data_IF_376387648333
#
_entry.id   IF_376387648333
#
_cell.length_a   1.000
_cell.length_b   1.000
_cell.length_c   1.000
_cell.angle_alpha   90.00
_cell.angle_beta   90.00
_cell.angle_gamma   90.00
#
_symmetry.space_group_name_H-M   'P 1'
#
loop_
_entity.id
_entity.type
_entity.pdbx_description
1 polymer ?
#
# COMPACT_ATOMS: atom_id res chain seq x y z
N UNK A 1 0.73 -25.29 -1.52
CA UNK A 1 2.09 -25.06 -1.31
C UNK A 1 1.68 -24.29 0.42
N UNK A 2 2.34 -24.32 0.82
CA UNK A 2 2.94 -24.48 2.48
C UNK A 2 2.00 -23.61 3.53
N UNK A 3 1.21 -23.92 4.34
CA UNK A 3 0.65 -23.05 5.32
C UNK A 3 1.80 -23.16 6.38
N UNK A 4 2.24 -24.07 6.15
CA UNK A 4 3.57 -24.23 7.38
C UNK A 4 5.00 -23.22 7.07
N UNK A 5 5.34 -23.18 5.92
CA UNK A 5 5.95 -21.79 5.74
C UNK A 5 5.77 -20.58 6.05
N UNK A 6 4.34 -20.35 5.89
CA UNK A 6 3.76 -19.17 6.16
C UNK A 6 3.83 -18.87 7.23
N UNK A 7 3.47 -19.94 8.14
CA UNK A 7 2.94 -19.93 9.77
C UNK A 7 4.52 -19.86 10.35
N UNK A 8 5.91 -20.37 10.01
CA UNK A 8 6.84 -20.05 9.90
C UNK A 8 7.32 -18.49 10.02
N UNK A 9 7.48 -18.07 9.17
CA UNK A 9 7.49 -16.61 8.77
C UNK A 9 7.18 -15.69 9.61
N UNK A 10 5.72 -16.27 9.94
CA UNK A 10 5.26 -15.04 10.83
C UNK A 10 5.49 -15.75 12.72
N UNK A 11 5.80 -16.67 12.56
CA UNK A 11 6.60 -17.21 13.87
C UNK A 11 7.86 -16.23 14.02
N UNK A 12 8.85 -16.17 13.28
CA UNK A 12 9.78 -15.62 13.22
C UNK A 12 10.04 -14.11 13.15
N UNK A 13 8.82 -13.40 12.82
CA UNK A 13 8.88 -12.22 13.16
C UNK A 13 7.99 -11.85 14.79
N UNK A 14 7.03 -12.52 14.60
CA UNK A 14 7.17 -12.58 16.20
C UNK A 14 8.14 -12.90 17.21
N UNK A 15 8.77 -13.64 17.20
CA UNK A 15 10.00 -14.34 18.22
C UNK A 15 10.84 -12.93 18.05
N UNK A 16 11.18 -11.88 16.82
CA UNK A 16 11.82 -10.79 17.05
C UNK A 16 11.30 -10.12 17.89
N UNK A 17 10.15 -9.92 17.78
CA UNK A 17 9.11 -8.67 18.71
C UNK A 17 9.24 -9.12 19.80
N UNK A 18 9.09 -10.23 20.24
CA UNK A 18 8.75 -10.57 21.86
C UNK A 18 10.38 -10.27 22.18
N UNK A 19 11.61 -10.97 21.66
CA UNK A 19 12.79 -10.45 22.21
C UNK A 19 13.31 -9.23 22.45
N UNK A 20 12.40 -8.41 21.30
CA UNK A 20 12.64 -7.05 21.69
C UNK A 20 12.08 -6.57 22.81
N UNK A 21 10.78 -6.65 22.98
CA UNK A 21 10.31 -6.68 24.25
C UNK A 21 10.85 -7.14 25.48
N UNK A 22 11.57 -8.26 26.01
CA UNK A 22 11.79 -9.02 26.28
C UNK A 22 13.31 -8.32 27.04
N UNK A 23 14.13 -7.62 26.02
CA UNK A 23 15.65 -6.93 26.47
C UNK A 23 15.09 -5.66 26.81
N UNK A 24 13.86 -5.12 26.05
CA UNK A 24 13.17 -3.77 27.20
C UNK A 24 12.92 -3.50 28.13
N UNK A 25 12.02 -4.74 28.91
CA UNK A 25 11.39 -5.30 29.92
C UNK A 25 12.84 -5.47 30.92
N UNK A 26 14.04 -6.43 30.80
CA UNK A 26 14.85 -7.28 31.78
C UNK A 26 15.72 -5.76 31.90
N UNK A 27 16.18 -4.97 30.67
CA UNK A 27 17.19 -3.67 30.90
C UNK A 27 16.45 -2.51 31.24
N UNK A 28 15.48 -2.36 31.94
CA UNK A 28 14.33 -1.28 32.24
C UNK A 28 14.37 -1.81 33.93
N UNK A 29 14.20 -2.82 34.41
CA UNK A 29 14.08 -3.51 35.67
C UNK A 29 14.79 -3.07 36.52
N UNK A 30 13.83 -2.75 37.63
CA UNK A 30 14.40 -1.38 38.71
C UNK A 30 15.57 -1.73 39.75
N UNK A 31 15.98 -2.77 39.58
CA UNK A 31 17.24 -3.65 40.16
C UNK A 31 18.19 -3.60 39.47
N UNK A 32 18.48 -3.53 38.17
CA UNK A 32 19.29 -2.83 37.15
C UNK A 32 19.86 -1.17 37.22
N UNK A 33 18.97 -0.37 37.78
CA UNK A 33 19.14 0.52 38.26
C UNK A 33 20.19 1.08 39.35
N UNK A 34 20.09 0.28 40.06
CA UNK A 34 21.58 0.39 41.18
C UNK A 34 23.01 0.37 40.67
N UNK A 35 22.97 -0.23 39.78
CA UNK A 35 24.59 -0.82 39.53
C UNK A 35 24.43 0.51 37.89
N UNK A 36 25.47 1.37 37.47
CA UNK A 36 25.22 2.22 36.59
C UNK A 36 26.54 0.77 35.71
N UNK A 37 25.80 0.86 34.93
CA UNK A 37 26.23 -0.44 33.57
C UNK A 37 25.78 0.50 32.53
N UNK A 38 26.70 0.87 31.52
CA UNK A 38 26.43 1.61 30.07
C UNK A 38 26.13 0.96 29.46
N UNK A 39 25.68 -0.50 29.13
CA UNK A 39 25.24 -1.09 27.80
C UNK A 39 23.79 -1.07 28.32
N UNK A 40 23.17 -0.61 29.94
CA UNK A 40 21.79 -1.11 29.77
C UNK A 40 20.93 -0.30 28.95
N UNK A 41 21.34 1.44 28.84
CA UNK A 41 20.44 1.93 28.18
C UNK A 41 20.42 2.00 26.56
N UNK A 42 21.73 0.70 25.95
CA UNK A 42 21.61 0.67 24.57
C UNK A 42 20.93 -0.81 24.61
N UNK A 43 20.53 -1.74 25.46
CA UNK A 43 20.20 -2.90 25.12
C UNK A 43 18.31 -2.17 25.29
N UNK A 44 18.14 -1.44 26.36
CA UNK A 44 16.87 -1.10 26.16
C UNK A 44 16.22 -0.59 25.15
N UNK A 45 17.06 0.46 24.12
CA UNK A 45 16.64 0.90 23.26
C UNK A 45 16.92 -0.22 21.71
N UNK A 46 17.52 -0.77 21.75
CA UNK A 46 17.80 -2.32 20.78
C UNK A 46 16.62 -2.34 21.08
N UNK A 47 15.95 -3.12 22.04
CA UNK A 47 14.84 -3.72 22.30
C UNK A 47 13.55 -2.71 22.28
N UNK A 48 13.53 -1.60 22.03
CA UNK A 48 12.47 -0.52 21.88
C UNK A 48 12.40 -0.42 20.66
N UNK A 49 12.99 -0.20 19.29
CA UNK A 49 13.39 -0.39 18.39
C UNK A 49 13.03 -1.70 17.44
N UNK A 50 13.45 -2.82 18.36
CA UNK A 50 13.19 -4.17 17.61
C UNK A 50 11.63 -4.07 17.87
N UNK A 51 11.12 -4.37 19.24
CA UNK A 51 10.00 -4.83 19.18
C UNK A 51 8.71 -3.74 18.22
N UNK A 52 9.34 -2.26 18.20
CA UNK A 52 8.55 -1.36 17.44
C UNK A 52 7.98 -1.79 16.13
N UNK A 53 9.02 -1.95 15.74
CA UNK A 53 9.91 -2.52 14.23
C UNK A 53 9.16 -3.88 13.55
N UNK A 54 9.19 -4.46 14.11
CA UNK A 54 8.27 -5.92 14.26
C UNK A 54 7.11 -6.06 14.45
N UNK A 55 6.47 -5.65 15.26
CA UNK A 55 4.92 -5.30 15.46
C UNK A 55 4.39 -4.28 14.70
N UNK A 56 5.28 -3.25 13.99
CA UNK A 56 4.69 -2.65 12.97
C UNK A 56 4.03 -3.26 11.53
N UNK A 57 5.13 -4.25 11.46
CA UNK A 57 4.84 -5.13 10.03
C UNK A 57 3.59 -6.22 9.83
N UNK A 58 2.79 -5.68 10.92
CA UNK A 58 1.41 -6.90 10.65
C UNK A 58 0.34 -6.11 10.89
N UNK A 59 0.60 -4.62 11.92
CA UNK A 59 -0.71 -3.58 11.59
C UNK A 59 -1.09 -2.59 10.81
N UNK A 60 -1.84 -2.39 9.92
CA UNK A 60 -2.64 -1.31 9.56
C UNK A 60 -2.07 -0.35 10.17
N UNK A 61 -1.64 1.27 9.60
CA UNK A 61 -1.71 2.15 10.43
C UNK A 61 -2.58 2.70 10.71
N UNK A 62 -2.52 3.70 11.18
CA UNK A 62 -4.50 4.56 11.26
C UNK A 62 -4.04 5.86 10.52
N UNK A 63 -4.90 6.65 9.56
CA UNK A 63 -4.75 7.29 8.90
C UNK A 63 -4.55 8.97 9.74
N UNK A 64 -4.71 8.93 11.07
CA UNK A 64 -4.19 9.75 11.48
C UNK A 64 -4.26 11.29 11.18
N UNK A 65 -5.74 11.73 10.15
CA UNK A 65 -6.14 12.67 9.61
C UNK A 65 -7.58 12.82 10.80
N UNK A 66 -7.31 13.66 11.96
CA UNK A 66 -8.46 14.14 12.76
C UNK A 66 -8.97 15.26 12.39
N UNK A 67 -8.88 16.52 12.10
CA UNK A 67 -8.67 17.78 11.57
C UNK A 67 -8.38 18.54 10.38
N UNK A 68 -9.07 19.57 9.79
CA UNK A 68 -8.23 20.26 9.51
C UNK A 68 -8.83 21.59 9.61
N UNK A 69 -7.91 22.71 9.02
CA UNK A 69 -8.11 24.16 8.96
C UNK A 69 -9.30 24.47 8.16
N UNK A 70 -10.50 24.90 8.75
CA UNK A 70 -11.44 25.60 7.82
C UNK A 70 -11.23 27.33 7.84
N UNK A 71 -11.88 27.92 6.72
CA UNK A 71 -11.38 29.33 6.08
C UNK A 71 -12.17 30.15 7.19
N UNK A 72 -13.19 29.48 8.16
CA UNK A 72 -13.76 29.89 9.21
C UNK A 72 -12.48 30.07 10.67
N UNK A 73 -11.82 29.36 10.14
CA UNK A 73 -10.59 30.02 11.28
C UNK A 73 -10.47 28.85 12.08
N UNK A 74 -11.41 27.98 12.07
CA UNK A 74 -11.89 26.82 12.92
C UNK A 74 -11.36 25.62 12.67
N UNK A 75 -10.96 24.87 13.63
CA UNK A 75 -10.95 23.28 13.28
C UNK A 75 -11.98 22.38 12.57
N UNK A 76 -12.03 21.60 11.53
CA UNK A 76 -13.24 21.19 11.25
C UNK A 76 -12.63 19.42 11.32
N UNK A 77 -13.24 18.50 12.07
CA UNK A 77 -13.20 17.13 12.41
C UNK A 77 -13.33 16.61 10.99
N UNK A 78 -12.61 15.20 10.90
CA UNK A 78 -12.55 14.31 9.87
C UNK A 78 -12.92 13.17 10.49
N UNK A 79 -14.13 12.72 9.58
CA UNK A 79 -14.43 11.70 9.72
C UNK A 79 -13.90 10.52 7.99
N UNK A 80 -13.84 9.21 8.66
CA UNK A 80 -13.32 8.35 7.34
C UNK A 80 -14.84 7.00 7.27
N UNK A 81 -15.19 7.42 5.90
CA UNK A 81 -16.48 7.11 5.82
C UNK A 81 -16.15 5.85 4.67
N UNK A 82 -17.14 4.65 4.51
CA UNK A 82 -16.76 3.94 3.51
C UNK A 82 -18.30 4.18 2.83
N UNK A 83 -17.97 4.46 1.65
CA UNK A 83 -18.91 4.83 0.28
C UNK A 83 -19.37 3.27 -0.52
N UNK A 84 -18.33 2.58 -0.77
CA UNK A 84 -18.17 1.39 -1.96
C UNK A 84 -17.74 0.31 -0.55
N UNK A 85 -18.40 -1.05 -0.46
CA UNK A 85 -17.58 -1.77 0.30
C UNK A 85 -17.55 -2.97 -0.14
N UNK A 86 -16.47 -4.23 -0.83
CA UNK A 86 -16.34 -4.84 -1.73
C UNK A 86 -14.91 -5.80 -0.77
N UNK A 87 -14.99 -7.03 -1.16
CA UNK A 87 -14.56 -7.92 -0.55
C UNK A 87 -13.01 -7.31 -0.23
N UNK A 88 -11.95 -7.19 -1.98
CA UNK A 88 -10.94 -7.05 -1.79
C UNK A 88 -10.24 -5.58 -1.15
N UNK A 89 -11.60 -4.11 -1.28
CA UNK A 89 -10.95 -3.31 -1.31
C UNK A 89 -12.03 -2.46 -0.64
N UNK A 90 -11.99 -1.62 -0.49
CA UNK A 90 -13.15 -0.39 0.05
C UNK A 90 -13.13 1.15 -0.69
N UNK A 91 -13.78 1.44 -1.47
CA UNK A 91 -14.02 2.95 -1.41
C UNK A 91 -13.95 3.88 -0.14
N UNK A 92 -13.16 4.80 0.71
CA UNK A 92 -13.39 5.81 1.24
C UNK A 92 -13.50 6.89 0.94
N UNK A 93 -14.35 7.75 1.80
CA UNK A 93 -14.28 8.81 1.93
C UNK A 93 -13.53 9.70 3.12
N UNK A 94 -13.10 10.98 3.06
CA UNK A 94 -12.62 12.32 4.20
C UNK A 94 -13.59 12.53 4.18
N UNK A 95 -13.89 12.14 5.10
CA UNK A 95 -15.93 13.55 5.07
C UNK A 95 -15.34 14.50 6.20
N UNK A 96 -15.61 15.80 5.86
CA UNK A 96 -14.81 16.86 6.90
C UNK A 96 -16.46 17.24 6.77
N UNK A 97 -16.33 17.78 8.77
CA UNK A 97 -17.35 17.59 9.10
C UNK A 97 -18.01 19.51 9.17
N UNK A 98 -19.01 19.92 9.02
CA UNK A 98 -19.65 21.37 8.88
C UNK A 98 -19.17 22.00 7.77
N UNK A 99 -18.58 21.06 6.42
CA UNK A 99 -17.95 21.85 5.20
C UNK A 99 -19.04 20.81 4.37
N UNK A 100 -19.89 21.93 3.41
CA UNK A 100 -20.58 21.56 2.57
C UNK A 100 -20.14 20.81 1.24
N UNK A 101 -20.70 19.95 0.99
CA UNK A 101 -19.88 18.99 -0.32
C UNK A 101 -19.57 20.28 -1.55
N UNK A 102 -17.49 19.98 -1.77
CA UNK A 102 -16.89 20.46 -2.49
C UNK A 102 -16.97 20.55 -4.14
N UNK A 103 -17.07 21.52 -5.19
CA UNK A 103 -17.30 21.00 -6.25
C UNK A 103 -16.28 20.42 -6.86
N UNK A 104 -14.96 19.95 -6.19
CA UNK A 104 -14.32 19.28 -6.28
C UNK A 104 -13.63 17.81 -6.36
N UNK A 105 -13.97 17.06 -6.90
CA UNK A 105 -13.81 15.78 -6.35
C UNK A 105 -12.72 14.99 -6.88
N UNK A 106 -11.75 14.07 -6.12
CA UNK A 106 -10.59 13.52 -6.30
C UNK A 106 -10.62 12.36 -5.78
N UNK A 107 -10.73 11.24 -6.44
CA UNK A 107 -9.88 10.15 -6.31
C UNK A 107 -8.36 9.82 -6.47
N UNK A 108 -8.23 9.33 -5.24
CA UNK A 108 -6.68 8.76 -4.88
C UNK A 108 -6.63 7.34 -5.28
N UNK A 109 -6.34 6.67 -5.94
CA UNK A 109 -5.80 5.20 -6.50
C UNK A 109 -4.41 4.95 -5.92
N UNK A 110 -4.82 4.12 -4.97
CA UNK A 110 -3.48 3.90 -3.84
C UNK A 110 -3.21 2.60 -4.47
N UNK A 111 -1.53 2.63 -4.34
CA UNK A 111 -0.94 1.54 -4.83
C UNK A 111 -1.42 -0.15 -3.74
N UNK A 112 -1.22 -1.39 -4.70
CA UNK A 112 -1.54 -2.55 -4.17
C UNK A 112 -0.08 -3.05 -4.80
N UNK A 113 0.83 -2.53 -3.47
CA UNK A 113 2.49 -3.01 -3.77
C UNK A 113 2.69 -3.52 -2.63
N UNK A 114 2.60 -4.08 -1.52
CA UNK A 114 2.58 -4.43 -0.45
C UNK A 114 2.44 -3.34 1.11
N UNK A 115 2.25 -1.95 0.32
CA UNK A 115 1.82 -1.15 1.96
C UNK A 115 0.33 -0.97 1.41
N UNK A 116 -0.47 -0.38 2.98
CA UNK A 116 -1.87 -0.12 2.77
C UNK A 116 -1.66 1.14 1.70
N UNK A 117 -3.12 1.69 1.87
CA UNK A 117 -3.34 2.97 1.32
C UNK A 117 -3.19 3.94 2.00
N UNK A 118 -2.80 4.22 3.91
CA UNK A 118 -1.96 4.96 4.44
C UNK A 118 -0.81 5.56 4.71
N UNK A 119 -0.09 5.24 3.44
CA UNK A 119 1.00 5.97 3.09
C UNK A 119 0.80 6.67 2.17
N UNK A 120 -0.89 7.15 1.67
CA UNK A 120 -1.06 8.74 0.69
C UNK A 120 -1.43 9.36 2.12
N UNK A 121 -1.33 9.27 3.31
CA UNK A 121 -2.13 10.44 4.23
C UNK A 121 -1.85 11.59 3.94
N UNK A 122 -0.30 12.04 3.51
CA UNK A 122 0.23 13.53 3.69
C UNK A 122 -0.37 13.98 2.47
N UNK A 123 -0.66 13.24 1.65
CA UNK A 123 -1.30 13.57 -0.09
C UNK A 123 -3.05 13.72 0.56
N UNK A 124 -3.45 12.73 1.05
CA UNK A 124 -5.15 13.24 1.56
C UNK A 124 -5.10 14.71 2.12
N UNK A 125 -4.08 14.50 3.48
CA UNK A 125 -4.22 15.68 4.14
C UNK A 125 -3.91 17.30 3.48
N UNK A 126 -2.79 17.26 2.60
CA UNK A 126 -2.97 18.26 1.58
C UNK A 126 -3.75 18.90 0.54
N UNK A 127 -4.78 17.90 -0.04
CA UNK A 127 -5.56 18.03 -1.03
C UNK A 127 -6.91 18.39 -0.48
N UNK A 128 -6.98 17.62 0.48
CA UNK A 128 -8.03 18.05 1.31
C UNK A 128 -8.85 19.48 1.73
N UNK A 129 -8.08 20.73 1.89
CA UNK A 129 -8.39 21.86 1.88
C UNK A 129 -9.64 22.30 0.61
N UNK A 130 -8.85 21.59 -0.42
CA UNK A 130 -9.25 22.28 -1.72
C UNK A 130 -10.71 21.17 -2.56
N UNK A 131 -10.38 19.95 -1.77
CA UNK A 131 -11.52 18.88 -2.34
C UNK A 131 -12.39 18.27 -1.54
N UNK A 132 -12.96 17.03 -1.88
CA UNK A 132 -13.74 15.60 -1.53
C UNK A 132 -12.55 14.87 -2.11
N UNK A 133 -12.09 14.06 -1.02
CA UNK A 133 -11.22 13.39 -1.13
C UNK A 133 -11.38 11.80 -0.68
N UNK A 134 -11.70 11.09 -2.11
CA UNK A 134 -11.69 9.61 -1.99
C UNK A 134 -10.43 8.27 -2.36
N UNK A 135 -10.40 7.70 -1.47
CA UNK A 135 -9.50 6.41 -1.54
C UNK A 135 -9.77 5.18 -1.58
N UNK A 136 -9.14 4.63 -2.55
CA UNK A 136 -8.89 3.03 -2.57
C UNK A 136 -8.52 2.51 -1.58
N UNK A 137 -8.98 2.00 -0.75
CA UNK A 137 -8.52 1.27 0.74
C UNK A 137 -8.26 0.08 0.71
N UNK A 138 -7.39 -0.71 0.02
CA UNK A 138 -7.13 -1.89 -0.27
C UNK A 138 -7.21 -2.42 0.83
N UNK A 139 -7.65 -3.95 1.06
CA UNK A 139 -7.78 -5.09 1.80
C UNK A 139 -6.58 -6.17 1.95
N UNK A 140 -6.31 -6.61 3.34
CA UNK A 140 -4.65 -7.49 3.06
C UNK A 140 -5.49 -8.63 3.06
N UNK A 141 -4.93 -9.27 1.95
CA UNK A 141 -5.80 -10.67 1.43
C UNK A 141 -5.74 -11.86 2.63
N UNK A 142 -4.71 -11.90 3.43
CA UNK A 142 -4.07 -12.70 4.33
C UNK A 142 -5.92 -12.79 5.17
N UNK A 143 -6.29 -11.59 5.35
CA UNK A 143 -8.02 -11.76 6.12
C UNK A 143 -9.27 -11.35 5.13
N UNK A 144 -8.92 -12.08 4.24
CA UNK A 144 -9.94 -11.83 3.31
C UNK A 144 -10.24 -13.43 3.25
N UNK A 145 -11.57 -14.37 3.17
CA UNK A 145 -12.12 -16.04 3.79
C UNK A 145 -11.77 -15.95 2.10
N UNK A 146 -11.14 -17.59 1.63
CA UNK A 146 -10.95 -18.34 0.38
C UNK A 146 -12.38 -18.11 -0.19
N UNK A 147 -13.61 -17.85 0.56
CA UNK A 147 -14.77 -17.92 0.01
C UNK A 147 -15.28 -16.80 -1.09
N UNK A 148 -14.52 -15.60 -0.69
CA UNK A 148 -14.66 -14.15 -1.17
C UNK A 148 -14.23 -14.68 -2.76
N UNK A 149 -13.32 -15.52 -3.33
CA UNK A 149 -13.23 -15.97 -4.59
C UNK A 149 -11.92 -15.23 -4.66
N UNK A 150 -11.20 -15.15 -6.14
CA UNK A 150 -10.13 -14.85 -6.72
C UNK A 150 -10.32 -12.92 -6.78
N UNK A 151 -8.66 -12.50 -6.97
CA UNK A 151 -8.94 -11.16 -7.53
C UNK A 151 -7.60 -11.00 -8.13
N UNK A 152 -7.58 -10.65 -9.32
CA UNK A 152 -6.27 -10.10 -10.40
C UNK A 152 -6.72 -9.01 -11.12
N UNK A 153 -5.51 -8.79 -11.74
CA UNK A 153 -6.03 -7.21 -12.73
C UNK A 153 -7.20 -7.09 -13.41
N UNK A 154 -7.62 -7.80 -13.90
CA UNK A 154 -9.09 -7.63 -14.53
C UNK A 154 -9.76 -7.11 -13.36
N UNK A 155 -10.16 -7.87 -12.19
CA UNK A 155 -10.72 -7.68 -10.68
C UNK A 155 -10.16 -6.33 -10.46
N UNK A 156 -9.44 -6.24 -10.11
CA UNK A 156 -9.01 -4.59 -9.54
C UNK A 156 -9.28 -3.72 -10.76
N UNK A 157 -9.09 -3.40 -12.09
CA UNK A 157 -9.59 -2.63 -12.79
C UNK A 157 -11.42 -2.45 -12.81
N UNK A 158 -11.86 -3.75 -12.94
CA UNK A 158 -13.67 -3.26 -12.52
C UNK A 158 -14.10 -2.77 -11.22
N UNK A 159 -13.01 -2.95 -10.28
CA UNK A 159 -13.04 -2.30 -8.75
C UNK A 159 -13.27 -0.64 -9.04
N UNK A 160 -12.07 -0.12 -9.82
CA UNK A 160 -12.00 1.30 -10.55
C UNK A 160 -12.89 1.14 -11.21
N UNK A 161 -13.44 0.48 -12.11
CA UNK A 161 -14.83 1.02 -12.79
C UNK A 161 -15.82 1.53 -12.03
N UNK A 162 -15.84 0.58 -10.98
CA UNK A 162 -17.30 0.42 -10.10
C UNK A 162 -17.19 1.73 -9.15
N UNK A 163 -15.88 1.89 -8.61
CA UNK A 163 -15.56 3.11 -7.91
C UNK A 163 -15.74 4.57 -8.69
N UNK A 164 -15.33 4.90 -9.84
CA UNK A 164 -15.54 5.67 -10.57
C UNK A 164 -16.87 5.52 -11.20
N UNK A 165 -17.60 5.00 -11.18
CA UNK A 165 -19.24 5.08 -11.71
C UNK A 165 -19.64 5.80 -10.21
N UNK A 166 -19.56 5.00 -8.84
CA UNK A 166 -20.03 5.46 -7.64
C UNK A 166 -20.12 7.13 -7.50
N UNK A 167 -19.11 7.46 -7.65
CA UNK A 167 -18.33 9.28 -7.52
C UNK A 167 -18.89 9.81 -8.77
N UNK A 168 -19.12 9.60 -9.77
CA UNK A 168 -19.70 10.55 -11.02
C UNK A 168 -18.52 11.08 -11.81
N UNK A 169 -18.46 11.79 -13.07
CA UNK A 169 -18.31 12.07 -14.04
C UNK A 169 -17.61 13.54 -14.36
N UNK A 170 -17.38 13.96 -12.85
CA UNK A 170 -17.08 15.77 -12.61
C UNK A 170 -15.61 14.53 -11.55
N UNK A 171 -15.42 13.90 -11.61
CA UNK A 171 -14.23 13.33 -10.32
C UNK A 171 -13.16 13.31 -10.80
N UNK A 172 -11.88 13.81 -10.43
CA UNK A 172 -10.83 14.04 -11.44
C UNK A 172 -10.00 12.77 -10.26
N UNK A 173 -9.42 11.89 -11.24
CA UNK A 173 -8.28 10.59 -10.68
C UNK A 173 -7.30 11.18 -10.98
N UNK A 174 -6.29 10.16 -9.77
CA UNK A 174 -5.33 10.42 -9.65
C UNK A 174 -4.30 8.98 -9.38
N UNK A 175 -4.12 8.35 -10.21
CA UNK A 175 -3.05 7.15 -9.98
C UNK A 175 -1.46 7.46 -9.69
N UNK A 176 -1.49 6.97 -8.12
CA UNK A 176 -0.26 6.77 -7.80
C UNK A 176 1.21 5.33 -7.87
N UNK A 177 1.83 5.51 -8.67
CA UNK A 177 2.93 4.54 -9.08
C UNK A 177 1.92 2.92 -9.57
N UNK A 178 2.04 2.00 -9.01
CA UNK A 178 1.27 0.91 -9.49
C UNK A 178 0.02 0.77 -9.86
N UNK A 179 -1.10 1.03 -9.81
CA UNK A 179 -2.31 1.41 -10.17
C UNK A 179 -2.31 1.84 -11.61
N UNK A 180 -1.52 2.89 -12.22
CA UNK A 180 -1.22 3.72 -13.13
C UNK A 180 -2.10 2.86 -14.39
N UNK A 181 -1.12 2.03 -15.15
CA UNK A 181 -1.78 1.12 -16.62
C UNK A 181 -3.00 0.46 -15.87
N UNK A 182 -3.76 0.25 -15.33
CA UNK A 182 -4.77 -0.34 -14.71
C UNK A 182 -5.50 0.51 -14.51
N UNK A 183 -5.58 1.84 -14.11
CA UNK A 183 -6.46 3.11 -13.71
C UNK A 183 -6.63 3.94 -15.34
N UNK A 184 -5.51 3.53 -16.08
CA UNK A 184 -5.46 4.07 -17.82
C UNK A 184 -6.44 3.13 -17.93
N UNK A 185 -6.79 1.57 -17.71
CA UNK A 185 -7.24 0.45 -18.62
C UNK A 185 -8.69 0.62 -18.14
N UNK A 186 -8.89 1.26 -17.05
CA UNK A 186 -10.33 0.98 -16.08
C UNK A 186 -11.07 2.46 -16.79
N UNK A 187 -10.09 3.99 -16.82
CA UNK A 187 -10.92 4.77 -17.82
C UNK A 187 -11.18 4.58 -19.26
N UNK A 188 -10.22 3.94 -20.12
CA UNK A 188 -10.59 3.37 -21.34
C UNK A 188 -12.04 2.75 -21.47
N UNK A 189 -12.05 1.64 -20.05
CA UNK A 189 -13.32 0.61 -20.30
C UNK A 189 -14.53 1.61 -20.25
N UNK A 190 -14.42 2.44 -19.49
CA UNK A 190 -15.55 3.54 -19.39
C UNK A 190 -16.01 4.43 -20.65
N UNK A 191 -15.00 4.92 -20.90
CA UNK A 191 -15.03 5.18 -22.64
C UNK A 191 -15.80 4.77 -23.43
N UNK A 192 -15.48 3.29 -23.87
CA UNK A 192 -15.88 2.21 -24.61
C UNK A 192 -17.06 2.12 -24.28
N UNK A 193 -18.01 1.86 -22.97
CA UNK A 193 -18.98 0.72 -22.42
C UNK A 193 -19.94 1.78 -22.08
N UNK A 194 -19.34 3.08 -21.27
CA UNK A 194 -19.96 4.34 -20.27
C UNK A 194 -19.32 5.12 -20.46
N UNK A 195 -19.87 6.04 -21.82
CA UNK A 195 -18.69 7.35 -22.24
C UNK A 195 -19.65 8.74 -21.16
N UNK A 196 -20.60 8.69 -21.11
CA UNK A 196 -21.15 9.48 -19.83
C UNK A 196 -20.49 9.29 -18.71
N UNK A 197 -19.89 8.31 -18.07
CA UNK A 197 -19.18 7.96 -16.83
C UNK A 197 -18.04 8.21 -16.94
N UNK A 198 -17.46 8.75 -17.54
CA UNK A 198 -15.62 8.75 -17.84
C UNK A 198 -15.69 10.18 -16.69
N UNK A 199 -14.28 9.83 -16.34
CA UNK A 199 -13.66 10.71 -14.82
C UNK A 199 -13.70 12.11 -16.12
N UNK A 200 -13.57 12.96 -15.30
CA UNK A 200 -13.16 14.18 -15.64
C UNK A 200 -11.59 14.86 -16.31
N UNK A 201 -10.71 14.13 -15.51
CA UNK A 201 -9.51 14.19 -15.71
C UNK A 201 -9.34 12.84 -14.80
N UNK A 202 -7.46 12.26 -15.85
CA UNK A 202 -6.63 11.47 -15.44
C UNK A 202 -5.67 11.83 -15.08
N UNK A 203 -4.38 11.55 -13.77
CA UNK A 203 -3.38 12.14 -13.91
C UNK A 203 -2.69 10.57 -13.23
N UNK A 204 -1.42 10.49 -14.24
CA UNK A 204 -0.90 9.23 -13.74
C UNK A 204 0.42 9.63 -12.95
N UNK A 205 1.46 8.88 -11.92
CA UNK A 205 1.96 9.36 -10.99
C UNK A 205 3.24 8.15 -10.92
N UNK A 206 4.30 8.06 -11.84
CA UNK A 206 5.65 7.40 -11.80
C UNK A 206 5.21 6.10 -11.98
N UNK A 207 3.85 5.36 -12.89
CA UNK A 207 3.48 4.21 -12.85
C UNK A 207 4.06 3.37 -14.46
N UNK A 208 4.05 2.49 -14.42
CA UNK A 208 4.79 1.05 -15.44
C UNK A 208 3.85 1.35 -16.57
N UNK A 209 3.50 2.01 -17.36
CA UNK A 209 2.76 2.41 -18.15
C UNK A 209 2.94 0.69 -19.80
N UNK A 210 4.09 1.49 -19.68
CA UNK A 210 5.08 0.67 -20.83
C UNK A 210 6.43 0.30 -20.26
N UNK A 211 6.41 -1.02 -19.77
CA UNK A 211 7.92 -1.60 -18.62
C UNK A 211 9.16 -1.45 -20.31
N UNK A 212 9.00 -1.10 -21.13
CA UNK A 212 10.33 -1.08 -21.50
C UNK A 212 10.32 0.07 -22.30
N UNK A 213 10.08 0.99 -21.96
CA UNK A 213 9.68 2.19 -22.27
C UNK A 213 11.33 2.86 -21.30
N UNK A 214 10.97 2.79 -20.10
CA UNK A 214 12.92 2.81 -19.20
C UNK A 214 12.74 1.91 -18.34
N UNK A 215 14.29 0.98 -18.66
CA UNK A 215 14.36 0.01 -17.67
C UNK A 215 14.73 0.05 -16.16
N UNK A 216 14.21 -0.02 -15.57
CA UNK A 216 14.84 -0.34 -14.21
C UNK A 216 14.95 -1.51 -13.47
N UNK A 217 15.63 -1.80 -12.24
CA UNK A 217 15.64 -3.02 -11.48
C UNK A 217 14.56 -3.90 -11.73
N UNK A 218 13.63 -3.22 -11.14
CA UNK A 218 12.39 -4.17 -11.44
C UNK A 218 11.24 -4.61 -12.24
N UNK A 219 11.53 -3.69 -13.51
CA UNK A 219 10.92 -3.85 -15.10
C UNK A 219 11.75 -5.02 -15.52
N UNK A 220 13.22 -5.51 -15.38
CA UNK A 220 14.48 -5.72 -15.63
C UNK A 220 14.15 -7.39 -15.28
N UNK A 221 13.80 -7.32 -13.98
CA UNK A 221 13.47 -8.94 -13.18
C UNK A 221 12.36 -8.99 -13.65
N UNK A 222 10.56 -8.21 -13.63
CA UNK A 222 9.86 -9.13 -13.83
C UNK A 222 10.30 -9.92 -15.52
N UNK A 223 10.71 -9.19 -16.32
CA UNK A 223 10.65 -9.95 -17.75
C UNK A 223 11.98 -11.34 -17.51
N UNK A 224 12.77 -11.02 -17.04
CA UNK A 224 13.96 -12.45 -16.85
C UNK A 224 12.94 -13.18 -16.14
N UNK A 225 12.31 -13.33 -14.96
CA UNK A 225 12.37 -14.21 -14.08
C UNK A 225 10.77 -15.22 -14.84
N UNK A 226 11.11 -16.44 -14.77
CA UNK A 226 9.59 -17.19 -15.21
C UNK A 226 8.55 -17.50 -14.26
N UNK A 227 7.58 -17.62 -14.65
CA UNK A 227 6.41 -17.30 -14.15
C UNK A 227 6.50 -18.72 -13.21
N UNK A 228 7.17 -19.44 -13.63
CA UNK A 228 6.72 -20.51 -12.62
C UNK A 228 7.98 -20.18 -11.52
N UNK A 229 8.79 -20.04 -11.73
CA UNK A 229 9.82 -18.99 -10.58
C UNK A 229 9.74 -18.57 -9.88
N UNK A 230 8.82 -17.22 -9.93
CA UNK A 230 8.17 -16.47 -9.67
C UNK A 230 7.04 -17.03 -8.53
N UNK A 231 6.04 -17.90 -9.00
CA UNK A 231 5.26 -18.24 -8.30
C UNK A 231 6.04 -19.34 -7.00
N UNK A 232 7.15 -19.91 -7.19
CA UNK A 232 8.07 -20.75 -5.81
C UNK A 232 8.13 -20.19 -5.35
N UNK A 233 9.07 -18.99 -5.62
CA UNK A 233 9.97 -18.01 -4.83
C UNK A 233 8.77 -16.98 -3.75
N UNK A 234 7.88 -16.71 -4.97
CA UNK A 234 6.46 -15.34 -3.89
C UNK A 234 5.87 -16.29 -3.34
N UNK A 235 5.11 -17.13 -3.66
CA UNK A 235 3.59 -17.44 -3.22
C UNK A 235 3.48 -18.29 -2.15
N UNK A 236 2.78 -18.14 -1.39
CA UNK A 236 2.48 -18.59 0.01
C UNK A 236 1.50 -18.94 0.13
N UNK A 237 0.70 -19.67 1.03
CA UNK A 237 -0.81 -19.93 1.55
C UNK A 237 -0.78 -19.89 3.23
N UNK A 238 -1.57 -18.53 3.02
CA UNK A 238 -2.11 -18.21 4.26
C UNK A 238 -2.37 -19.03 5.63
N UNK A 239 -1.80 -18.73 6.57
CA UNK A 239 -1.62 -20.22 7.99
C UNK A 239 -3.07 -20.09 8.33
N UNK A 240 -3.06 -21.01 9.16
CA UNK A 240 -4.41 -21.44 9.97
C UNK A 240 -5.18 -20.02 11.05
N UNK A 241 -4.00 -19.07 11.41
CA UNK A 241 -4.47 -18.08 12.60
C UNK A 241 -5.13 -16.90 11.67
N UNK A 242 -5.14 -16.95 10.63
CA UNK A 242 -5.82 -15.99 9.92
C UNK A 242 -7.45 -16.42 9.38
N UNK A 243 -8.35 -15.12 8.85
CA UNK A 243 -9.34 -15.54 8.24
C UNK A 243 -9.24 -16.24 6.51
N UNK A 244 -7.99 -15.33 6.42
CA UNK A 244 -7.66 -16.04 4.65
C UNK A 244 -6.84 -17.33 4.78
N UNK A 245 -7.08 -18.06 5.64
CA UNK A 245 -6.50 -19.18 5.66
C UNK A 245 -6.42 -20.13 4.53
N UNK A 246 -5.62 -20.70 3.92
CA UNK A 246 -5.55 -21.59 2.92
C UNK A 246 -5.17 -20.67 1.39
N UNK A 247 -5.75 -19.13 1.63
CA UNK A 247 -5.68 -18.48 0.28
C UNK A 247 -4.33 -17.98 -0.37
N UNK A 248 -4.08 -18.05 -1.64
CA UNK A 248 -2.52 -18.14 -2.09
C UNK A 248 -2.10 -16.70 -1.89
N UNK A 249 -1.44 -16.04 -1.55
CA UNK A 249 -1.13 -15.15 -1.84
C UNK A 249 0.60 -15.03 -1.89
N UNK A 250 0.81 -13.75 -1.99
CA UNK A 250 2.47 -12.75 -1.64
C UNK A 250 2.22 -12.01 -0.62
N UNK A 251 3.16 -12.70 0.46
CA UNK A 251 3.24 -12.78 1.79
C UNK A 251 3.85 -10.83 2.19
N UNK A 252 3.72 -10.03 2.38
CA UNK A 252 3.78 -8.72 2.79
C UNK A 252 4.83 -8.80 3.23
N UNK A 253 5.62 -9.72 4.16
CA UNK A 253 6.97 -10.01 4.79
C UNK A 253 8.00 -9.94 3.99
N UNK A 254 7.49 -11.18 2.80
CA UNK A 254 8.72 -11.54 1.86
C UNK A 254 8.20 -9.67 0.59
N UNK A 255 7.71 -8.93 0.49
CA UNK A 255 7.77 -7.90 -0.14
C UNK A 255 8.55 -6.72 0.52
N UNK A 256 8.71 -6.74 1.91
CA UNK A 256 8.86 -6.07 2.91
C UNK A 256 10.90 -6.06 2.62
N UNK A 257 10.95 -7.59 2.79
CA UNK A 257 12.77 -8.34 2.62
C UNK A 257 13.20 -7.42 1.28
N UNK A 258 12.42 -7.69 0.05
CA UNK A 258 12.59 -7.20 -1.39
C UNK A 258 13.20 -5.39 -1.38
N UNK A 259 11.98 -5.00 -0.55
CA UNK A 259 12.15 -3.44 -0.51
C UNK A 259 13.57 -3.10 0.26
N UNK A 260 13.81 -3.74 1.16
CA UNK A 260 14.52 -3.51 2.24
C UNK A 260 16.30 -3.97 1.59
N UNK A 261 16.30 -5.16 0.97
CA UNK A 261 17.35 -5.43 0.30
C UNK A 261 17.90 -4.74 -0.70
N UNK A 262 17.29 -3.52 -1.56
CA UNK A 262 17.71 -2.91 -2.17
C UNK A 262 18.22 -1.36 -1.67
N UNK A 263 17.91 -1.28 -0.74
CA UNK A 263 18.51 -0.28 0.21
C UNK A 263 19.07 -0.32 1.61
N UNK A 264 19.75 -1.60 1.89
CA UNK A 264 20.09 -2.55 2.83
C UNK A 264 21.25 -1.95 3.84
N UNK A 265 22.16 -1.08 3.28
CA UNK A 265 22.92 -0.07 3.93
C UNK A 265 22.35 1.07 4.05
N UNK A 266 21.24 1.76 3.61
CA UNK A 266 20.68 2.78 4.22
C UNK A 266 19.56 2.99 5.30
N UNK A 267 19.07 1.70 5.12
CA UNK A 267 17.96 1.00 6.50
C UNK A 267 19.03 0.06 7.54
N UNK A 268 20.39 -0.12 7.81
CA UNK A 268 21.36 -0.48 8.51
C UNK A 268 21.24 0.18 9.20
N UNK A 269 21.87 1.66 8.68
CA UNK A 269 22.41 2.66 8.64
C UNK A 269 21.37 3.74 9.73
N UNK A 270 20.30 3.74 9.50
CA UNK A 270 18.57 4.14 9.88
C UNK A 270 18.45 3.80 11.02
N UNK A 271 18.47 2.21 10.97
CA UNK A 271 18.33 1.58 12.55
C UNK A 271 19.65 2.17 13.31
N UNK A 272 20.16 1.70 13.20
CA UNK A 272 21.15 1.86 14.04
C UNK A 272 21.73 3.53 14.74
N UNK A 273 21.34 4.65 14.10
CA UNK A 273 20.89 5.86 14.52
C UNK A 273 20.16 5.95 15.40
N UNK A 274 19.04 5.07 15.00
CA UNK A 274 17.66 5.43 15.78
C UNK A 274 17.93 4.56 17.24
N UNK A 275 18.70 3.19 17.32
CA UNK A 275 19.25 2.73 18.54
C UNK A 275 20.08 4.06 19.25
N UNK A 276 20.80 4.45 18.61
CA UNK A 276 21.51 5.00 19.41
C UNK A 276 20.93 6.49 20.16
N UNK A 277 20.29 6.92 19.10
CA UNK A 277 18.97 8.30 19.56
C UNK A 277 18.14 8.01 21.00
N UNK A 278 17.65 6.58 20.72
CA UNK A 278 16.92 6.05 21.95
C UNK A 278 17.69 5.73 23.27
N UNK A 279 18.91 5.36 23.15
CA UNK A 279 20.13 5.09 24.16
C UNK A 279 19.96 6.37 24.74
N UNK A 280 20.05 7.65 24.25
CA UNK A 280 20.34 8.87 24.63
C UNK A 280 19.23 9.49 24.73
N UNK A 281 17.69 9.19 24.60
CA UNK A 281 16.41 9.62 25.50
C UNK A 281 15.90 10.64 24.30
N UNK A 282 16.54 10.40 23.26
CA UNK A 282 16.40 11.61 22.28
C UNK A 282 15.31 10.83 20.81
N UNK A 283 15.22 9.81 21.19
CA UNK A 283 14.16 9.17 20.47
C UNK A 283 12.89 9.41 20.66
N UNK A 284 11.62 9.70 20.15
CA UNK A 284 10.22 10.26 20.53
C UNK A 284 9.22 9.74 19.51
N UNK A 285 8.15 9.34 20.13
CA UNK A 285 6.88 8.24 19.37
C UNK A 285 6.73 8.97 17.74
N UNK A 286 6.78 10.17 17.36
CA UNK A 286 6.64 10.85 16.34
C UNK A 286 7.59 11.48 15.63
N UNK A 287 8.87 11.30 15.91
CA UNK A 287 9.90 11.94 15.13
C UNK A 287 10.12 11.05 14.00
N UNK A 288 10.67 11.61 13.03
CA UNK A 288 11.01 11.05 11.69
C UNK A 288 11.31 9.89 11.16
N UNK A 289 11.82 9.21 12.39
CA UNK A 289 12.21 7.78 12.09
C UNK A 289 11.37 6.59 11.86
N UNK A 290 10.53 7.41 13.19
CA UNK A 290 9.43 6.62 13.28
C UNK A 290 8.19 7.04 12.37
N UNK A 291 8.01 7.97 12.30
CA UNK A 291 6.97 8.42 11.40
C UNK A 291 7.29 7.83 9.41
N UNK A 292 8.33 7.36 9.34
CA UNK A 292 8.74 6.89 8.47
C UNK A 292 8.70 5.39 8.44
N UNK A 293 9.54 4.88 9.60
CA UNK A 293 9.24 3.23 9.45
C UNK A 293 7.97 2.62 10.13
N UNK A 294 7.18 3.17 10.82
CA UNK A 294 5.47 3.02 11.12
C UNK A 294 4.95 2.79 9.89
N UNK A 295 4.98 3.43 8.91
CA UNK A 295 4.15 2.93 7.72
C UNK A 295 5.16 2.33 6.39
N UNK A 296 6.51 2.73 6.89
CA UNK A 296 7.26 1.60 5.61
C UNK A 296 7.35 0.36 5.74
N UNK A 297 7.43 -0.25 7.32
CA UNK A 297 7.69 -1.31 7.80
C UNK A 297 5.83 -2.10 7.67
N UNK A 298 4.86 -1.70 7.17
CA UNK A 298 3.44 -2.01 7.75
C UNK A 298 3.16 -2.33 6.72
N UNK A 299 2.76 -3.82 6.27
CA UNK A 299 3.06 -4.38 5.27
C UNK A 299 1.59 -5.36 4.80
N UNK A 300 1.14 -5.58 3.70
CA UNK A 300 -0.02 -6.36 3.92
C UNK A 300 0.22 -7.34 2.38
N UNK A 301 -0.41 -8.73 2.82
CA UNK A 301 -0.29 -9.72 1.23
C UNK A 301 -1.30 -9.00 0.53
N UNK A 302 -0.91 -9.58 -0.59
CA UNK A 302 -1.68 -9.16 -1.99
C UNK A 302 -2.10 -10.36 -2.74
N UNK A 303 -3.14 -10.80 -3.29
CA UNK A 303 -3.21 -12.34 -3.80
C UNK A 303 -2.56 -12.65 -4.59
N UNK A 304 -2.66 -13.77 -4.48
CA UNK A 304 -1.45 -14.70 -5.92
C UNK A 304 -1.65 -14.23 -7.41
N UNK A 305 -3.12 -14.34 -7.73
CA UNK A 305 -3.69 -13.75 -8.88
C UNK A 305 -3.27 -12.61 -9.39
N UNK A 306 -3.35 -11.71 -8.41
CA UNK A 306 -3.02 -10.16 -8.83
C UNK A 306 -1.41 -10.24 -9.27
N UNK A 307 -0.48 -10.46 -7.51
CA UNK A 307 0.87 -10.46 -8.43
C UNK A 307 1.22 -11.17 -10.02
N UNK A 308 1.03 -12.46 -9.93
CA UNK A 308 1.44 -13.30 -10.92
C UNK A 308 0.81 -12.36 -12.25
N UNK A 309 -0.86 -11.99 -12.34
CA UNK A 309 -1.57 -11.24 -13.66
C UNK A 309 -0.32 -10.07 -14.06
N UNK A 310 -0.10 -9.40 -12.75
CA UNK A 310 1.23 -8.06 -13.17
C UNK A 310 2.05 -8.09 -13.57
N UNK A 311 2.68 -9.10 -12.83
CA UNK A 311 4.17 -9.58 -13.72
C UNK A 311 3.98 -9.96 -14.99
N UNK A 312 2.69 -11.17 -15.44
CA UNK A 312 2.16 -11.70 -16.57
C UNK A 312 1.86 -10.73 -17.73
N UNK A 313 0.86 -9.77 -16.96
CA UNK A 313 0.28 -8.97 -18.25
C UNK A 313 0.69 -7.88 -18.36
N UNK A 314 1.36 -6.92 -17.08
CA UNK A 314 1.63 -5.79 -17.25
C UNK A 314 2.86 -5.70 -17.69
N UNK A 315 4.19 -6.57 -17.08
CA UNK A 315 5.41 -6.65 -17.34
C UNK A 315 5.59 -7.55 -18.35
N UNK A 316 5.59 -8.53 -18.98
CA UNK A 316 5.70 -9.27 -19.11
C UNK A 316 5.21 -9.46 -21.35
N UNK A 317 3.98 -9.14 -20.83
CA UNK A 317 3.25 -9.62 -22.39
C UNK A 317 2.40 -7.80 -22.82
N UNK A 318 2.84 -7.02 -21.51
CA UNK A 318 3.09 -5.53 -22.31
C UNK A 318 1.76 -5.09 -22.64
N UNK A 319 0.41 -5.88 -21.98
CA UNK A 319 -0.92 -5.94 -22.56
C UNK A 319 -1.58 -4.39 -23.02
N UNK A 320 -1.14 -3.57 -21.96
CA UNK A 320 -1.61 -1.93 -21.94
C UNK A 320 -0.69 -1.19 -22.91
N UNK A 321 0.35 -1.46 -23.01
CA UNK A 321 1.34 -0.42 -23.93
C UNK A 321 0.82 -0.81 -25.05
N UNK A 322 0.32 -1.85 -25.08
CA UNK A 322 0.37 -2.75 -26.60
C UNK A 322 -1.23 -2.53 -26.75
N UNK A 323 -1.82 -2.07 -26.06
CA UNK A 323 -3.19 -1.81 -26.27
C UNK A 323 -4.07 -3.49 -26.84
N UNK A 324 -3.64 -3.96 -26.04
CA UNK A 324 -4.23 -5.58 -26.05
C UNK A 324 -4.77 -5.97 -24.86
N UNK A 325 -5.33 -5.82 -23.70
CA UNK A 325 -5.71 -5.87 -22.64
C UNK A 325 -7.11 -5.95 -22.49
N UNK A 326 -7.19 -7.24 -22.32
CA UNK A 326 -8.54 -7.79 -21.94
C UNK A 326 -9.66 -7.65 -20.66
N UNK A 327 -10.82 -7.07 -20.54
CA UNK A 327 -11.34 -6.91 -19.04
C UNK A 327 -12.86 -7.16 -19.77
N UNK A 328 -13.29 -7.97 -18.32
CA UNK A 328 -14.85 -8.70 -18.81
C UNK A 328 -15.03 -9.51 -20.21
N UNK A 329 -13.96 -10.15 -21.06
CA UNK A 329 -14.42 -10.46 -22.63
C UNK A 329 -14.07 -9.32 -23.42
N UNK A 330 -14.12 -7.96 -22.76
CA UNK A 330 -13.80 -7.28 -24.37
C UNK A 330 -12.21 -6.64 -24.03
N UNK A 331 -12.00 -6.13 -25.10
CA UNK A 331 -10.51 -5.42 -25.58
C UNK A 331 -11.40 -4.10 -24.55
N UNK A 332 -10.19 -3.43 -24.40
CA UNK A 332 -10.33 -2.17 -24.35
C UNK A 332 -8.98 -1.25 -24.69
N UNK A 333 -9.89 -0.04 -25.23
CA UNK A 333 -8.96 0.07 -26.39
C UNK A 333 -8.55 1.40 -25.58
N UNK A 334 -7.50 1.93 -25.60
CA UNK A 334 -6.57 2.99 -24.88
C UNK A 334 -7.08 4.61 -25.98
N UNK A 335 -7.03 4.11 -26.93
CA UNK A 335 -7.30 5.42 -27.64
C UNK A 335 -8.73 5.59 -27.90
N UNK A 336 -9.87 5.15 -26.95
CA UNK A 336 -11.01 5.43 -26.93
C UNK A 336 -11.11 6.53 -25.99
N UNK A 337 -9.86 7.12 -25.19
CA UNK A 337 -9.99 8.55 -23.86
C UNK A 337 -9.59 9.42 -24.57
N UNK A 338 -10.86 10.11 -25.42
CA UNK A 338 -10.76 11.16 -26.29
C UNK A 338 -11.29 12.33 -25.50
N UNK A 339 -12.40 12.22 -24.53
CA UNK A 339 -12.50 13.15 -23.45
C UNK A 339 -12.31 13.23 -22.26
N UNK A 340 -11.41 12.66 -21.88
CA UNK A 340 -10.44 12.48 -20.47
C UNK A 340 -9.44 13.31 -20.65
N UNK A 341 -9.05 14.50 -19.76
CA UNK A 341 -7.89 15.14 -19.90
C UNK A 341 -6.55 14.43 -18.70
N UNK A 342 -5.67 13.68 -19.59
CA UNK A 342 -5.03 12.78 -19.70
C UNK A 342 -3.38 13.66 -19.16
N UNK A 343 -2.74 14.03 -17.75
CA UNK A 343 -1.64 14.08 -17.10
C UNK A 343 -0.56 12.80 -16.80
N UNK A 344 0.43 12.95 -17.29
CA UNK A 344 1.19 11.78 -16.80
C UNK A 344 2.80 13.06 -16.29
N UNK A 345 3.25 12.36 -14.93
CA UNK A 345 4.52 12.95 -14.17
C UNK A 345 5.16 11.96 -13.96
N UNK A 346 6.42 11.77 -14.34
CA UNK A 346 7.29 10.89 -14.30
C UNK A 346 8.54 11.60 -13.31
N UNK A 347 9.33 10.80 -12.51
CA UNK A 347 10.19 11.28 -11.75
C UNK A 347 12.07 11.12 -13.03
N UNK A 348 12.80 11.72 -12.62
CA UNK A 348 14.07 11.21 -13.41
C UNK A 348 14.90 10.67 -13.16
#
# INVERSE_FOLDING_TARGET
>A
KYMATYDLMESARNTNEWLGATARAMASYPLFALSPNPLLPLIAAWGEVTERSFARMVAKPDWGIRSIPGPDGQDHLVDVKTVVEKPFGNLIQFFVRRRAPMTRKILLVAPMSGHYATLLRSTVASLLPDADIYVTDWHNARDIPVSAGKFDVEDYTLYLVDFMRALGPDTHVIAICQPAPLTLAATAYLAGEHPDEQPRSLTLIGGPIDPDAAATEVTDFGRRITMGQLEQIAIQRVGFKYKGAGRLVYPGLLQLQSFMSMNAERHSKAFAEQIMRAARGEATDHDAHNRFYDEYLAVMDMTAEFYLSTVDRIFKRREIALNEFVVAGKKVDIGAITQVAVKTVEGE
#
